data_IF_246796677241
#
_entry.id   IF_246796677241
#
_cell.length_a   1.000
_cell.length_b   1.000
_cell.length_c   1.000
_cell.angle_alpha   90.00
_cell.angle_beta   90.00
_cell.angle_gamma   90.00
#
_symmetry.space_group_name_H-M   'P 1'
#
loop_
_entity.id
_entity.type
_entity.pdbx_description
1 polymer ?
#
# COMPACT_ATOMS: atom_id res chain seq x y z
N UNK A 1 5.63 18.91 1.84
CA UNK A 1 4.59 18.78 2.48
C UNK A 1 4.69 18.82 3.68
N UNK A 2 3.76 19.51 4.44
CA UNK A 2 4.28 19.44 5.98
C UNK A 2 2.69 18.05 6.63
N UNK A 3 2.85 17.45 6.94
CA UNK A 3 2.06 16.20 7.41
C UNK A 3 2.15 16.73 9.37
N UNK A 4 1.20 16.65 9.88
CA UNK A 4 1.12 16.64 11.23
C UNK A 4 1.76 15.06 11.99
N UNK A 5 1.12 13.81 11.05
CA UNK A 5 1.77 12.96 11.17
C UNK A 5 3.16 12.53 11.02
N UNK A 6 4.28 12.10 11.99
CA UNK A 6 5.99 12.07 11.75
C UNK A 6 5.77 10.87 11.25
N UNK A 7 5.01 9.96 10.46
CA UNK A 7 4.90 8.71 9.41
C UNK A 7 5.07 9.59 7.77
N UNK A 8 4.51 10.35 8.09
CA UNK A 8 3.90 10.66 6.65
C UNK A 8 5.49 11.14 5.78
N UNK A 9 5.58 10.46 4.59
CA UNK A 9 6.33 11.03 3.57
C UNK A 9 8.00 10.87 3.69
N UNK A 10 8.35 9.24 4.34
CA UNK A 10 9.60 9.80 4.74
C UNK A 10 10.54 9.05 3.52
N UNK A 11 10.21 8.67 2.68
CA UNK A 11 10.48 8.05 1.64
C UNK A 11 11.45 8.56 0.37
N UNK A 12 12.43 8.39 0.24
CA UNK A 12 12.79 9.50 -0.62
C UNK A 12 12.06 10.06 -1.97
N UNK A 13 11.06 8.83 -2.23
CA UNK A 13 10.24 8.70 -3.42
C UNK A 13 8.89 8.35 -2.34
N UNK A 14 8.15 9.57 -2.61
CA UNK A 14 6.77 9.15 -1.92
C UNK A 14 5.29 9.03 -2.49
N UNK A 15 4.77 7.27 -2.24
CA UNK A 15 3.49 7.90 -2.64
C UNK A 15 2.25 8.40 -2.21
N UNK A 16 1.50 8.54 -3.17
CA UNK A 16 0.40 8.96 -2.79
C UNK A 16 -1.13 8.92 -3.29
N UNK A 17 -1.91 8.76 -2.31
CA UNK A 17 -3.65 8.64 -3.27
C UNK A 17 -4.43 9.75 -2.39
N UNK A 18 -5.24 10.50 -3.48
CA UNK A 18 -6.54 11.18 -2.94
C UNK A 18 -7.82 10.20 -3.15
N UNK A 19 -8.89 10.63 -2.42
CA UNK A 19 -9.87 10.26 -2.58
C UNK A 19 -10.90 10.96 -2.58
N UNK A 20 -11.68 10.87 -3.90
CA UNK A 20 -12.97 11.65 -3.97
C UNK A 20 -14.15 11.44 -4.51
N UNK A 21 -15.28 11.96 -4.49
CA UNK A 21 -16.22 11.10 -5.24
C UNK A 21 -16.53 11.13 -6.77
N UNK A 22 -15.85 11.51 -7.37
CA UNK A 22 -15.87 11.59 -9.25
C UNK A 22 -14.93 11.97 -9.78
N UNK A 23 -14.18 12.14 -10.32
CA UNK A 23 -12.93 12.66 -11.54
C UNK A 23 -14.46 12.99 -12.75
N UNK A 24 -14.21 14.56 -12.69
CA UNK A 24 -14.66 15.14 -13.78
C UNK A 24 -13.93 15.55 -15.10
N UNK A 25 -14.42 14.58 -15.85
CA UNK A 25 -13.36 15.05 -17.13
C UNK A 25 -13.30 16.13 -18.40
N UNK A 26 -14.90 16.33 -18.54
CA UNK A 26 -15.34 18.14 -18.73
C UNK A 26 -14.47 19.19 -18.24
N UNK A 27 -14.11 19.69 -16.72
CA UNK A 27 -14.00 20.00 -16.22
C UNK A 27 -12.78 19.77 -15.34
N UNK A 28 -12.37 18.90 -16.03
CA UNK A 28 -10.70 18.04 -15.15
C UNK A 28 -10.50 18.26 -13.61
N UNK A 29 -11.49 18.25 -13.07
CA UNK A 29 -11.82 18.05 -12.00
C UNK A 29 -11.82 16.97 -10.81
N UNK A 30 -11.31 16.67 -9.62
CA UNK A 30 -11.57 15.37 -8.90
C UNK A 30 -12.68 16.52 -7.46
N UNK A 31 -14.12 15.75 -7.77
CA UNK A 31 -14.73 16.56 -6.69
C UNK A 31 -15.23 15.98 -5.45
N UNK A 32 -15.76 16.70 -4.52
CA UNK A 32 -15.64 16.32 -3.02
C UNK A 32 -14.40 15.95 -2.50
N UNK A 33 -13.24 15.74 -2.98
CA UNK A 33 -12.11 14.99 -2.76
C UNK A 33 -11.78 15.28 -1.14
N UNK A 34 -10.89 14.41 -0.28
CA UNK A 34 -10.07 14.96 0.52
C UNK A 34 -8.73 15.36 0.26
N UNK A 35 -7.63 15.73 1.70
CA UNK A 35 -6.25 15.82 1.06
C UNK A 35 -5.89 14.45 0.65
N UNK A 36 -4.18 14.66 0.22
CA UNK A 36 -3.83 13.94 -0.16
C UNK A 36 -2.89 12.90 1.10
N UNK A 37 -2.90 11.41 0.97
CA UNK A 37 -2.74 10.49 2.18
C UNK A 37 -2.03 9.17 1.52
N UNK A 38 -0.82 9.18 2.24
CA UNK A 38 0.00 7.87 2.13
C UNK A 38 -0.40 6.69 2.34
N UNK A 39 -0.42 5.58 1.38
CA UNK A 39 -0.67 4.46 1.02
C UNK A 39 -0.23 3.47 1.89
N UNK A 40 1.05 3.55 2.26
CA UNK A 40 1.85 2.71 2.79
C UNK A 40 2.56 3.77 3.89
N UNK A 41 2.82 3.39 4.67
CA UNK A 41 4.09 4.29 5.75
C UNK A 41 5.39 3.66 6.18
N UNK A 42 5.11 2.02 5.49
CA UNK A 42 6.84 1.75 5.79
C UNK A 42 7.81 2.35 4.55
N UNK A 43 8.86 1.95 4.96
CA UNK A 43 10.17 2.21 4.64
C UNK A 43 10.17 2.39 3.21
N UNK A 44 9.58 1.08 2.02
CA UNK A 44 10.36 0.95 1.07
C UNK A 44 9.29 0.65 -0.23
N UNK A 45 7.90 1.48 0.04
CA UNK A 45 7.15 1.16 -0.48
C UNK A 45 6.98 1.87 -1.51
N UNK A 46 7.01 1.45 -2.95
CA UNK A 46 6.80 2.38 -4.27
C UNK A 46 6.54 1.73 -5.84
N UNK A 47 6.32 2.73 -6.35
CA UNK A 47 5.02 2.01 -7.44
C UNK A 47 3.91 1.41 -7.91
N UNK A 48 3.44 1.55 -6.71
CA UNK A 48 2.01 0.76 -6.68
C UNK A 48 1.21 0.37 -8.21
N UNK A 49 1.02 -0.47 -8.72
CA UNK A 49 -0.12 -0.60 -9.42
C UNK A 49 -1.42 -0.95 -8.87
N UNK A 50 -2.79 -1.32 -9.49
CA UNK A 50 -3.97 -1.74 -8.98
C UNK A 50 -4.43 -2.44 -10.44
N UNK A 51 -5.52 -3.20 -10.60
CA UNK A 51 -5.98 -3.73 -11.42
C UNK A 51 -7.68 -4.48 -10.85
N UNK A 52 -8.61 -4.92 -11.41
CA UNK A 52 -9.89 -5.33 -11.27
C UNK A 52 -9.04 -6.79 -11.83
N UNK A 53 -9.99 -7.61 -10.99
CA UNK A 53 -9.65 -8.96 -11.02
C UNK A 53 -11.50 -9.42 -11.94
N UNK A 54 -11.70 -10.58 -11.89
CA UNK A 54 -12.92 -11.32 -12.61
C UNK A 54 -14.15 -11.00 -11.39
N UNK A 55 -13.82 -11.31 -10.45
CA UNK A 55 -15.30 -10.79 -9.24
C UNK A 55 -15.07 -9.25 -8.92
N UNK A 56 -14.20 -8.28 -9.79
CA UNK A 56 -14.41 -7.02 -9.62
C UNK A 56 -14.13 -6.48 -8.16
N UNK A 57 -13.06 -7.31 -7.32
CA UNK A 57 -12.24 -6.79 -6.31
C UNK A 57 -10.59 -5.74 -7.08
N UNK A 58 -10.40 -4.68 -6.52
CA UNK A 58 -9.65 -3.61 -6.86
C UNK A 58 -8.47 -3.96 -6.20
N UNK A 59 -7.27 -4.67 -6.94
CA UNK A 59 -6.24 -5.32 -6.18
C UNK A 59 -5.18 -4.36 -6.07
N UNK A 60 -4.30 -4.49 -5.21
CA UNK A 60 -3.32 -3.85 -5.39
C UNK A 60 -1.59 -4.08 -5.49
N UNK A 61 -1.21 -4.45 -5.70
CA UNK A 61 0.44 -4.72 -6.02
C UNK A 61 1.66 -3.39 -6.24
N UNK A 62 2.82 -3.50 -5.09
CA UNK A 62 3.27 -2.54 -4.91
C UNK A 62 4.94 -3.26 -5.37
N UNK A 63 5.83 -2.34 -5.51
CA UNK A 63 7.53 -2.43 -4.97
C UNK A 63 7.79 -2.43 -3.25
N UNK A 64 8.66 -3.50 -3.29
CA UNK A 64 9.03 -3.16 -2.01
C UNK A 64 10.47 -3.26 -2.43
N UNK A 65 11.00 -1.48 -2.24
CA UNK A 65 12.04 -1.22 -2.88
C UNK A 65 11.99 0.46 -3.42
N UNK A 66 13.27 1.20 -2.89
CA UNK A 66 13.04 2.74 -3.86
C UNK A 66 14.19 2.42 -4.51
N UNK A 67 13.64 3.08 -5.82
CA UNK A 67 15.03 3.38 -6.59
C UNK A 67 16.15 4.27 -5.88
N UNK A 68 17.28 4.37 -6.48
CA UNK A 68 18.55 4.79 -5.44
C UNK A 68 18.89 4.64 -4.67
N UNK A 69 18.19 3.73 -4.20
CA UNK A 69 18.58 2.63 -3.03
C UNK A 69 19.28 1.39 -2.86
N UNK A 70 20.48 1.24 -2.70
CA UNK A 70 21.11 0.08 -2.17
C UNK A 70 20.57 -0.53 -1.35
N UNK A 71 20.12 -2.31 -1.02
CA UNK A 71 19.82 -2.65 -0.37
C UNK A 71 20.94 -4.11 0.43
N UNK A 72 20.62 -4.70 1.63
CA UNK A 72 21.52 -6.09 1.51
C UNK A 72 21.56 -6.96 0.88
N UNK A 73 20.42 -7.18 -0.01
CA UNK A 73 20.57 -8.34 -0.79
C UNK A 73 21.24 -8.24 -2.36
N UNK A 74 21.98 -6.80 -2.51
CA UNK A 74 22.41 -6.58 -3.93
C UNK A 74 23.73 -7.13 -3.92
N UNK A 75 24.49 -7.31 -3.13
CA UNK A 75 25.73 -8.56 -2.41
C UNK A 75 25.42 -9.20 -3.22
N UNK A 76 24.00 -10.35 -2.94
CA UNK A 76 23.53 -11.71 -3.67
C UNK A 76 22.93 -11.47 -4.76
N UNK A 77 23.04 -10.38 -5.85
CA UNK A 77 22.59 -10.18 -7.30
C UNK A 77 21.37 -10.03 -7.31
N UNK A 78 20.25 -9.80 -6.22
CA UNK A 78 19.12 -9.57 -6.62
C UNK A 78 18.53 -8.55 -5.64
N UNK A 79 17.55 -7.52 -6.08
CA UNK A 79 17.35 -6.71 -5.20
C UNK A 79 15.71 -6.68 -5.45
N UNK A 80 14.77 -6.01 -4.22
CA UNK A 80 13.60 -5.84 -4.07
C UNK A 80 12.58 -6.69 -4.03
N UNK A 81 11.39 -6.93 -4.03
CA UNK A 81 10.07 -7.78 -4.03
C UNK A 81 8.98 -7.11 -3.89
N UNK A 82 7.80 -7.73 -4.60
CA UNK A 82 6.97 -7.24 -4.66
C UNK A 82 5.98 -7.27 -3.73
N UNK A 83 5.42 -6.39 -2.87
CA UNK A 83 4.44 -6.16 -1.81
C UNK A 83 3.46 -7.53 -1.62
N UNK A 84 2.76 -8.36 -1.06
CA UNK A 84 1.59 -9.24 -0.87
C UNK A 84 0.46 -8.32 -1.66
N UNK A 85 -0.57 -9.46 -2.42
CA UNK A 85 -1.49 -8.98 -2.59
C UNK A 85 -2.52 -8.13 -2.08
N UNK A 86 -2.84 -6.74 -1.86
CA UNK A 86 -3.96 -5.79 -1.28
C UNK A 86 -5.46 -5.52 -1.98
N UNK A 87 -6.32 -6.16 -1.57
CA UNK A 87 -8.03 -5.65 -2.03
C UNK A 87 -7.89 -4.47 -1.25
N UNK A 88 -8.49 -3.43 -2.04
CA UNK A 88 -8.64 -1.99 -1.55
C UNK A 88 -10.33 -2.36 -1.61
N UNK A 89 -10.77 -1.12 -0.75
CA UNK A 89 -11.64 -0.94 0.13
C UNK A 89 -12.06 0.41 0.35
N UNK A 90 -13.41 1.40 0.06
CA UNK A 90 -13.03 2.47 1.22
C UNK A 90 -14.53 1.88 1.96
N UNK A 91 -14.01 2.95 3.35
CA UNK A 91 -14.48 2.37 4.78
C UNK A 91 -14.14 3.25 5.56
N UNK A 92 -15.81 4.47 5.96
CA UNK A 92 -15.43 5.45 7.08
C UNK A 92 -14.25 6.48 5.96
N UNK A 93 -14.61 7.02 4.66
CA UNK A 93 -13.70 7.72 4.16
C UNK A 93 -12.58 7.59 4.32
N UNK A 94 -12.09 6.34 4.12
CA UNK A 94 -10.57 6.24 4.20
C UNK A 94 -10.40 4.51 3.15
N UNK A 95 -9.19 4.40 2.34
CA UNK A 95 -8.90 3.95 1.93
C UNK A 95 -8.21 2.48 2.69
N UNK A 96 -9.29 1.34 2.62
CA UNK A 96 -8.50 -0.03 3.55
C UNK A 96 -8.18 -0.54 2.80
N UNK A 97 -6.94 -1.13 3.37
CA UNK A 97 -6.06 -2.53 2.39
C UNK A 97 -5.94 -4.04 3.13
N UNK A 98 -6.72 -4.78 2.61
CA UNK A 98 -7.10 -6.22 3.52
C UNK A 98 -5.91 -6.86 2.45
N UNK A 99 -4.82 -7.90 3.23
CA UNK A 99 -4.17 -9.05 2.60
C UNK A 99 -4.94 -9.83 1.39
N UNK A 100 -5.36 -10.42 0.10
CA UNK A 100 -6.26 -11.37 -0.14
C UNK A 100 -6.26 -12.60 0.59
N UNK A 101 -7.80 -13.02 0.93
CA UNK A 101 -8.46 -13.86 1.34
C UNK A 101 -7.74 -15.22 1.22
N UNK A 102 -6.98 -15.52 -0.36
CA UNK A 102 -6.57 -16.98 -0.25
C UNK A 102 -5.19 -16.53 -0.14
N UNK A 103 -4.55 -16.19 0.82
CA UNK A 103 -3.17 -15.95 1.17
C UNK A 103 -3.06 -16.93 2.22
N UNK A 104 -4.76 -16.93 2.69
CA UNK A 104 -4.88 -17.76 4.26
C UNK A 104 -4.28 -19.21 3.81
N UNK A 105 -4.11 -20.10 2.37
CA UNK A 105 -3.93 -20.97 2.47
C UNK A 105 -2.33 -21.22 2.33
N UNK A 106 -1.48 -19.71 2.11
CA UNK A 106 -0.33 -20.24 2.69
C UNK A 106 0.49 -20.56 3.82
N UNK A 107 -0.61 -20.94 4.90
CA UNK A 107 -0.35 -20.87 6.26
C UNK A 107 -0.40 -22.28 6.80
N UNK A 108 1.05 -22.69 7.10
CA UNK A 108 1.38 -24.28 7.89
C UNK A 108 0.67 -24.54 8.54
N UNK A 109 0.88 -23.89 10.10
CA UNK A 109 0.88 -24.87 10.93
C UNK A 109 0.63 -23.58 12.08
N UNK A 110 -0.77 -23.08 12.71
CA UNK A 110 -1.19 -22.00 13.83
C UNK A 110 -0.18 -22.73 15.21
N UNK A 111 0.26 -22.06 15.41
CA UNK A 111 1.35 -22.16 16.53
C UNK A 111 0.46 -21.00 17.31
N UNK A 112 0.20 -21.80 19.27
CA UNK A 112 -0.65 -21.59 20.27
C UNK A 112 0.71 -20.28 20.77
N UNK A 113 0.64 -19.14 20.67
CA UNK A 113 2.27 -18.32 21.08
C UNK A 113 0.95 -18.20 22.70
N UNK A 114 1.28 -18.66 23.65
CA UNK A 114 0.87 -17.24 25.33
C UNK A 114 1.78 -16.14 25.24
N UNK A 115 1.00 -14.83 24.76
CA UNK A 115 1.87 -13.78 24.65
C UNK A 115 1.63 -13.22 26.70
N UNK A 116 2.44 -13.19 27.45
CA UNK A 116 3.05 -12.61 28.83
C UNK A 116 3.55 -11.28 28.63
N UNK A 117 2.68 -10.60 28.73
CA UNK A 117 2.49 -9.65 28.83
C UNK A 117 3.30 -9.50 30.46
N UNK A 118 4.60 -8.51 30.29
CA UNK A 118 5.41 -8.01 31.36
C UNK A 118 4.75 -6.70 31.50
#
# INVERSE_FOLDING_TARGET
MSSENPYDYKNIFSVSYILGDKLNTETVALENHQDVAAPDYGFDFYAPQTYLDDIGRRILIAWIGLPEIDTPSTKFQWAGMLSIPRELSVRDNKLIQTPLEDLKQLRLRRKKCRVILS
#
